data_IF_282139196171
#
_entry.id   IF_282139196171
#
_cell.length_a   1.000
_cell.length_b   1.000
_cell.length_c   1.000
_cell.angle_alpha   90.00
_cell.angle_beta   90.00
_cell.angle_gamma   90.00
#
_symmetry.space_group_name_H-M   'P 1'
#
loop_
_entity.id
_entity.type
_entity.pdbx_description
1 polymer ?
#
# COMPACT_ATOMS: atom_id res chain seq x y z
N UNK A 1 3.08 14.42 -34.15
CA UNK A 1 2.07 15.01 -32.77
C UNK A 1 2.21 13.94 -32.06
N UNK A 2 1.13 12.54 -33.39
CA UNK A 2 0.82 11.27 -32.09
C UNK A 2 2.26 10.34 -31.27
N UNK A 3 3.05 10.56 -31.88
CA UNK A 3 3.98 9.93 -31.30
C UNK A 3 4.69 10.53 -29.71
N UNK A 4 4.39 11.35 -29.53
CA UNK A 4 4.65 12.13 -28.78
C UNK A 4 3.23 11.80 -27.42
N UNK A 5 2.67 12.01 -27.83
CA UNK A 5 1.43 11.35 -26.58
C UNK A 5 1.67 9.70 -25.97
N UNK A 6 1.69 8.85 -26.87
CA UNK A 6 2.03 8.18 -26.11
C UNK A 6 3.43 7.53 -25.04
N UNK A 7 4.21 8.15 -25.58
CA UNK A 7 5.17 8.23 -25.15
C UNK A 7 5.32 9.02 -23.72
N UNK A 8 4.26 9.92 -23.34
CA UNK A 8 3.86 10.96 -22.46
C UNK A 8 3.42 9.95 -21.88
N UNK A 9 2.15 9.19 -22.29
CA UNK A 9 1.39 8.30 -20.93
C UNK A 9 2.10 7.20 -20.44
N UNK A 10 2.88 6.58 -21.45
CA UNK A 10 3.94 5.41 -20.52
C UNK A 10 4.89 6.07 -20.03
N UNK A 11 5.45 7.46 -19.66
CA UNK A 11 6.27 8.06 -18.78
C UNK A 11 5.15 8.41 -17.44
N UNK A 12 3.80 8.45 -17.58
CA UNK A 12 3.12 8.70 -16.65
C UNK A 12 2.67 7.23 -15.93
N UNK A 13 2.28 6.06 -16.56
CA UNK A 13 2.06 4.75 -16.22
C UNK A 13 3.70 4.50 -15.57
N UNK A 14 4.46 4.45 -16.12
CA UNK A 14 5.78 3.96 -15.05
C UNK A 14 6.27 5.16 -13.83
N UNK A 15 5.40 5.92 -13.85
CA UNK A 15 5.71 7.11 -12.35
C UNK A 15 5.19 6.29 -11.18
N UNK A 16 3.41 6.15 -12.43
CA UNK A 16 1.90 5.81 -11.64
C UNK A 16 2.80 4.61 -10.04
N UNK A 17 2.81 3.68 -11.59
CA UNK A 17 3.75 2.37 -10.94
C UNK A 17 5.16 2.14 -9.95
N UNK A 18 5.74 3.10 -10.19
CA UNK A 18 6.96 3.36 -9.24
C UNK A 18 6.39 4.11 -7.61
N UNK A 19 5.28 5.29 -8.31
CA UNK A 19 4.70 5.36 -6.77
C UNK A 19 4.02 4.17 -5.75
N UNK A 20 3.32 3.33 -6.38
CA UNK A 20 2.97 2.25 -6.07
C UNK A 20 3.61 1.26 -5.53
N UNK A 21 5.10 0.69 -5.91
CA UNK A 21 6.00 -0.24 -5.74
C UNK A 21 6.60 0.60 -4.30
N UNK A 22 7.28 1.96 -4.84
CA UNK A 22 7.39 2.71 -2.96
C UNK A 22 6.82 2.45 -1.60
N UNK A 23 5.38 3.03 -2.00
CA UNK A 23 4.64 2.64 -1.03
C UNK A 23 4.25 1.65 -0.45
N UNK A 24 4.03 0.32 -1.03
CA UNK A 24 4.31 -1.25 -0.86
C UNK A 24 5.60 -1.32 -0.02
N UNK A 25 6.86 -0.96 -0.65
CA UNK A 25 7.87 -1.02 0.35
C UNK A 25 8.43 -0.48 1.51
N UNK A 26 7.53 0.46 1.61
CA UNK A 26 7.48 1.24 2.93
C UNK A 26 6.45 0.43 3.72
N UNK A 27 4.79 0.44 2.91
CA UNK A 27 4.00 -0.28 3.92
C UNK A 27 4.93 -2.25 4.84
N UNK A 28 5.84 -2.39 3.49
CA UNK A 28 6.14 -3.69 3.59
C UNK A 28 7.43 -3.50 4.99
N UNK A 29 8.02 -2.54 4.97
CA UNK A 29 9.36 -2.12 5.87
C UNK A 29 8.81 -1.86 7.39
N UNK A 30 7.27 -1.05 7.32
CA UNK A 30 6.89 -0.77 8.90
C UNK A 30 6.20 -2.12 9.41
N UNK A 31 5.48 -2.79 8.76
CA UNK A 31 5.64 -4.84 8.85
C UNK A 31 6.81 -4.83 9.66
N UNK A 32 7.75 -4.68 8.83
CA UNK A 32 8.72 -5.62 9.48
C UNK A 32 9.30 -5.28 10.67
N UNK A 33 9.72 -3.90 10.91
CA UNK A 33 10.00 -3.06 11.83
C UNK A 33 9.38 -3.16 12.97
N UNK A 34 7.52 -3.83 12.58
CA UNK A 34 6.80 -4.12 14.53
C UNK A 34 6.91 -5.62 14.49
N UNK A 35 7.18 -5.85 13.76
CA UNK A 35 6.87 -7.90 13.74
C UNK A 35 8.31 -8.63 14.11
N UNK A 36 9.72 -7.44 13.71
CA UNK A 36 10.60 -8.76 13.28
C UNK A 36 10.85 -9.94 12.70
N UNK A 37 9.40 -10.41 12.02
CA UNK A 37 9.28 -11.32 11.27
C UNK A 37 9.40 -11.58 9.91
N UNK A 38 10.59 -12.13 9.53
CA UNK A 38 10.87 -12.04 8.26
C UNK A 38 9.73 -12.62 7.14
N UNK A 39 8.83 -13.47 7.71
CA UNK A 39 7.42 -13.94 6.67
C UNK A 39 7.17 -12.30 6.38
N UNK A 40 7.03 -11.25 7.19
CA UNK A 40 5.99 -10.16 6.61
C UNK A 40 6.65 -9.37 5.54
N UNK A 41 8.03 -9.83 5.30
CA UNK A 41 8.74 -8.99 4.27
C UNK A 41 7.80 -9.84 2.91
N UNK A 42 8.05 -11.40 3.19
CA UNK A 42 7.28 -12.00 2.14
C UNK A 42 6.00 -11.38 1.90
N UNK A 43 5.09 -11.81 2.81
CA UNK A 43 3.25 -11.28 2.80
C UNK A 43 3.41 -10.00 1.91
N UNK A 44 4.09 -8.95 2.07
CA UNK A 44 4.32 -7.86 1.87
C UNK A 44 4.77 -7.48 0.47
N UNK A 45 5.34 -8.09 -0.34
CA UNK A 45 5.59 -8.50 -1.92
C UNK A 45 4.74 -9.32 -2.47
N UNK A 46 3.60 -10.49 -1.58
CA UNK A 46 3.03 -10.76 -2.01
C UNK A 46 1.70 -10.87 -2.36
N UNK A 47 1.78 -9.89 -1.60
CA UNK A 47 -0.13 -9.12 -1.09
C UNK A 47 0.38 -7.72 -0.87
N UNK A 48 0.33 -6.98 -1.92
CA UNK A 48 0.13 -5.98 -2.82
C UNK A 48 -1.55 -5.05 -2.17
N UNK A 49 -1.66 -4.00 -2.45
CA UNK A 49 -3.11 -2.98 -2.34
C UNK A 49 -3.45 -3.39 -1.31
N UNK A 50 -2.69 -2.98 0.14
CA UNK A 50 -2.90 -3.03 1.48
C UNK A 50 -3.50 -4.42 2.00
N UNK A 51 -3.48 -5.93 1.24
CA UNK A 51 -3.71 -7.11 1.23
C UNK A 51 -3.07 -7.62 2.71
N UNK A 52 -1.66 -7.56 2.75
CA UNK A 52 -0.74 -7.29 3.68
C UNK A 52 -1.11 -6.64 5.00
N UNK A 53 -2.28 -5.79 4.97
CA UNK A 53 -2.43 -5.03 5.55
C UNK A 53 -3.54 -5.65 6.41
N UNK A 54 -4.95 -5.86 5.46
CA UNK A 54 -6.24 -6.69 6.40
C UNK A 54 -5.32 -8.38 6.67
N UNK A 55 -4.51 -8.87 6.19
CA UNK A 55 -4.01 -10.43 6.77
C UNK A 55 -3.66 -9.91 8.13
N UNK A 56 -2.72 -8.61 7.80
CA UNK A 56 -2.03 -8.08 9.64
C UNK A 56 -3.09 -7.94 10.70
N UNK A 57 -4.51 -6.75 10.30
CA UNK A 57 -5.24 -6.94 10.97
C UNK A 57 -6.31 -8.48 11.22
N UNK A 58 -6.72 -8.89 10.31
CA UNK A 58 -7.19 -10.44 10.65
C UNK A 58 -6.29 -10.92 12.08
N UNK A 59 -4.87 -11.35 11.37
CA UNK A 59 -4.04 -12.43 12.70
C UNK A 59 -3.71 -11.91 14.13
N UNK A 60 -3.29 -10.81 13.47
CA UNK A 60 -2.82 -10.04 15.16
C UNK A 60 -3.68 -9.09 15.96
N UNK A 61 -4.47 -8.19 15.10
CA UNK A 61 -5.35 -7.01 16.00
C UNK A 61 -6.34 -7.45 16.40
N UNK A 62 -7.12 -8.44 15.93
CA UNK A 62 -7.80 -9.47 16.44
C UNK A 62 -8.08 -9.83 17.52
N UNK A 63 -6.20 -10.39 17.80
CA UNK A 63 -5.88 -11.12 19.07
C UNK A 63 -5.62 -10.20 19.89
N UNK A 64 -5.27 -8.70 19.50
CA UNK A 64 -4.99 -7.38 20.21
C UNK A 64 -6.19 -7.07 20.68
N UNK A 65 -7.23 -7.03 20.10
CA UNK A 65 -8.92 -6.34 20.44
C UNK A 65 -8.68 -6.09 22.21
N UNK A 66 -8.76 -7.62 22.95
CA UNK A 66 -8.76 -6.99 24.65
C UNK A 66 -7.70 -6.26 24.63
N UNK A 67 -6.72 -5.66 24.18
CA UNK A 67 -5.41 -5.13 24.97
C UNK A 67 -6.08 -3.61 23.76
N UNK A 68 -6.66 -2.68 23.43
CA UNK A 68 -6.20 -1.78 21.86
C UNK A 68 -5.96 -0.82 22.62
N UNK A 69 -6.32 -0.29 24.09
CA UNK A 69 -5.48 0.75 24.90
C UNK A 69 -4.62 0.88 24.89
N UNK A 70 -3.33 -0.08 24.58
CA UNK A 70 -2.02 -0.14 24.91
C UNK A 70 -1.60 0.15 23.42
N UNK A 71 -1.97 0.24 22.51
CA UNK A 71 -1.46 0.20 21.39
C UNK A 71 -0.55 2.22 21.42
N UNK A 72 0.48 2.29 21.44
CA UNK A 72 1.61 2.91 21.32
C UNK A 72 0.68 4.23 20.47
N UNK A 73 0.63 5.92 21.01
CA UNK A 73 0.14 6.60 19.72
C UNK A 73 0.99 6.62 18.61
N UNK A 74 2.29 6.91 19.15
CA UNK A 74 3.47 6.34 17.77
C UNK A 74 2.89 5.22 16.41
N UNK A 75 2.60 3.94 17.43
CA UNK A 75 2.25 2.75 16.31
C UNK A 75 0.78 3.36 15.47
N UNK A 76 -0.15 4.17 16.10
CA UNK A 76 -1.24 4.62 15.45
C UNK A 76 -1.36 5.32 14.33
N UNK A 77 -0.19 5.87 14.49
CA UNK A 77 0.26 7.11 13.78
C UNK A 77 0.74 6.60 12.45
N UNK A 78 1.59 5.68 12.61
CA UNK A 78 2.34 5.02 11.21
C UNK A 78 1.36 4.05 10.36
N UNK A 79 0.56 3.34 11.45
CA UNK A 79 -1.20 2.81 10.55
C UNK A 79 -1.81 3.57 10.31
N UNK A 80 -1.90 4.97 10.04
CA UNK A 80 -2.66 5.86 9.54
C UNK A 80 -1.95 6.00 7.91
N UNK A 81 -0.61 6.06 8.67
CA UNK A 81 -0.23 6.74 6.95
C UNK A 81 0.26 5.12 5.85
N UNK A 82 0.15 4.11 6.83
CA UNK A 82 0.07 2.96 6.16
C UNK A 82 -1.45 2.71 5.67
N UNK A 83 -2.46 2.98 5.93
CA UNK A 83 -3.76 2.74 4.99
C UNK A 83 -4.15 4.30 3.86
N UNK A 84 -3.26 4.93 4.36
CA UNK A 84 -3.27 6.55 3.49
C UNK A 84 -3.36 6.07 2.30
N UNK A 85 -1.88 5.60 2.38
CA UNK A 85 -1.09 4.59 1.03
C UNK A 85 -1.10 4.18 0.62
N UNK A 86 -2.42 2.76 1.05
CA UNK A 86 -3.28 2.10 0.38
C UNK A 86 -4.33 2.55 -0.56
N UNK A 87 -5.05 3.67 0.16
CA UNK A 87 -5.97 4.50 -0.01
C UNK A 87 -5.46 5.12 -1.43
N UNK A 88 -4.63 6.03 -1.56
CA UNK A 88 -3.60 6.48 -2.55
C UNK A 88 -3.50 5.60 -3.60
N UNK A 89 -3.00 4.17 -3.57
CA UNK A 89 -2.52 3.38 -4.36
C UNK A 89 -4.20 2.65 -4.99
N UNK A 90 -5.45 2.79 -4.70
CA UNK A 90 -6.52 2.37 -4.63
C UNK A 90 -7.14 3.42 -5.67
N UNK A 91 -6.94 5.08 -5.15
CA UNK A 91 -7.37 6.18 -5.62
C UNK A 91 -6.64 5.87 -7.20
N UNK A 92 -5.23 6.12 -7.39
CA UNK A 92 -4.48 5.91 -8.43
C UNK A 92 -4.74 5.26 -9.76
N UNK A 93 -5.37 3.61 -9.13
CA UNK A 93 -5.81 2.25 -9.98
C UNK A 93 -7.19 2.73 -10.29
N UNK A 94 -7.70 3.83 -9.63
CA UNK A 94 -9.34 3.92 -10.12
C UNK A 94 -9.06 5.15 -11.52
N UNK A 95 -8.15 5.96 -10.76
CA UNK A 95 -7.95 7.09 -12.02
C UNK A 95 -7.44 6.89 -13.40
N UNK A 96 -6.61 5.72 -12.98
CA UNK A 96 -5.83 5.22 -14.14
C UNK A 96 -6.96 4.07 -15.12
N UNK A 97 -7.32 3.04 -14.25
CA UNK A 97 -8.92 2.17 -15.17
C UNK A 97 -9.60 3.14 -15.66
N UNK A 98 -9.93 4.76 -15.24
CA UNK A 98 -11.00 5.25 -15.63
C UNK A 98 -10.32 5.53 -17.14
N UNK A 99 -9.16 6.36 -17.15
CA UNK A 99 -8.44 6.52 -18.16
C UNK A 99 -9.27 6.09 -19.66
N UNK A 100 -8.67 4.42 -19.21
CA UNK A 100 -8.59 3.38 -20.13
C UNK A 100 -10.45 2.43 -20.14
N UNK A 101 -10.45 3.19 -19.82
CA UNK A 101 -12.54 2.60 -19.25
C UNK A 101 -13.23 3.78 -20.16
N UNK A 102 -13.08 4.68 -20.47
CA UNK A 102 -13.32 5.92 -20.66
C UNK A 102 -13.70 5.71 -22.05
N UNK A 103 -14.42 6.09 -22.88
CA UNK A 103 -14.91 5.86 -24.51
C UNK A 103 -14.42 6.62 -25.26
#
# INVERSE_FOLDING_TARGET
MVHNLWTELYIVLLLLAAVVIISQCYITYLFHKYEQAKIWKVIGILFPLGLNIYIYQIIKLEKRLNNFLQIASMERRDWRTAYLLVLAQYLLLFAVFGLFASP
#
